data_IF_030144765884
#
_entry.id   IF_030144765884
#
_cell.length_a   1.000
_cell.length_b   1.000
_cell.length_c   1.000
_cell.angle_alpha   90.00
_cell.angle_beta   90.00
_cell.angle_gamma   90.00
#
_symmetry.space_group_name_H-M   'P 1'
#
loop_
_entity.id
_entity.type
_entity.pdbx_description
1 polymer ?
#
# COMPACT_ATOMS: atom_id res chain seq x y z
N UNK A 1 2.06 -14.89 26.59
CA UNK A 1 1.23 -14.03 26.89
C UNK A 1 0.82 -13.04 25.43
N UNK A 2 -0.59 -13.41 25.19
CA UNK A 2 -1.31 -12.62 24.08
C UNK A 2 -1.17 -11.24 24.27
N UNK A 3 -0.90 -9.96 23.93
CA UNK A 3 -0.88 -8.38 23.95
C UNK A 3 -2.07 -7.93 23.41
N UNK A 4 -2.52 -9.16 22.43
CA UNK A 4 -3.44 -8.21 21.18
C UNK A 4 -4.95 -9.42 21.30
N UNK A 5 -5.92 -9.06 21.68
CA UNK A 5 -7.15 -10.07 21.39
C UNK A 5 -7.40 -9.59 19.83
N UNK A 6 -7.80 -9.01 19.13
CA UNK A 6 -7.74 -8.80 17.52
C UNK A 6 -7.11 -8.28 16.99
N UNK A 7 -6.47 -8.50 15.53
CA UNK A 7 -5.99 -7.55 14.99
C UNK A 7 -6.16 -8.30 13.53
N UNK A 8 -7.15 -7.44 12.80
CA UNK A 8 -7.55 -7.53 11.50
C UNK A 8 -7.40 -6.52 10.28
N UNK A 9 -7.10 -6.78 9.41
CA UNK A 9 -6.80 -5.58 8.60
C UNK A 9 -7.72 -5.93 6.98
N UNK A 10 -8.67 -4.80 6.33
CA UNK A 10 -8.95 -4.62 5.12
C UNK A 10 -8.13 -4.22 4.29
N UNK A 11 -7.78 -4.37 3.10
CA UNK A 11 -6.72 -3.76 1.91
C UNK A 11 -7.58 -3.79 0.81
N UNK A 12 -7.97 -2.28 0.82
CA UNK A 12 -8.66 -2.13 -0.78
C UNK A 12 -7.25 -1.81 -1.61
N UNK A 13 -7.65 -2.56 -2.93
CA UNK A 13 -6.16 -2.01 -4.01
C UNK A 13 -6.91 -1.67 -5.02
N UNK A 14 -6.89 -0.31 -5.55
CA UNK A 14 -7.54 0.25 -6.87
C UNK A 14 -6.17 0.87 -7.92
N UNK A 15 -6.26 0.26 -9.24
CA UNK A 15 -5.17 0.36 -9.89
C UNK A 15 -5.35 2.43 -10.40
N UNK A 16 -4.34 3.18 -10.70
CA UNK A 16 -3.97 4.55 -10.78
C UNK A 16 -3.51 4.42 -12.55
N UNK A 17 -4.06 5.00 -13.57
CA UNK A 17 -3.68 5.21 -14.80
C UNK A 17 -2.39 6.60 -15.20
N UNK A 18 -1.26 6.20 -14.44
CA UNK A 18 -0.33 7.45 -14.02
C UNK A 18 -0.10 8.52 -15.68
N UNK A 19 -0.29 7.39 -16.64
CA UNK A 19 0.23 8.67 -17.55
C UNK A 19 -1.29 8.84 -18.67
N UNK A 20 -2.42 8.46 -18.21
CA UNK A 20 -3.72 8.71 -19.24
C UNK A 20 -3.86 10.01 -19.74
N UNK A 21 -3.29 11.33 -19.32
CA UNK A 21 -3.31 12.12 -19.31
C UNK A 21 -2.49 12.22 -20.92
N UNK A 22 -1.41 12.36 -21.12
CA UNK A 22 -0.27 12.11 -21.96
C UNK A 22 -0.46 11.04 -22.74
N UNK A 23 -0.76 10.02 -22.78
CA UNK A 23 -1.16 8.80 -23.91
C UNK A 23 -2.42 8.90 -24.31
N UNK A 24 -3.29 8.60 -23.21
CA UNK A 24 -4.88 8.09 -24.21
C UNK A 24 -6.01 9.21 -24.46
N UNK A 25 -5.35 10.97 -24.59
CA UNK A 25 -5.74 12.33 -24.39
C UNK A 25 -6.88 11.82 -24.55
N UNK A 26 -7.89 11.60 -25.31
CA UNK A 26 -9.49 11.91 -25.31
C UNK A 26 -10.56 10.58 -24.90
N UNK A 27 -9.37 9.60 -24.27
CA UNK A 27 -10.29 8.14 -23.48
C UNK A 27 -9.74 8.27 -21.88
N UNK A 28 -10.88 8.57 -21.05
CA UNK A 28 -10.07 7.95 -19.90
C UNK A 28 -10.49 6.61 -19.18
N UNK A 29 -9.39 5.61 -19.37
CA UNK A 29 -9.50 4.07 -19.45
C UNK A 29 -10.02 3.79 -17.73
N UNK A 30 -11.14 2.92 -17.98
CA UNK A 30 -11.92 2.01 -16.67
C UNK A 30 -11.33 1.18 -16.76
N UNK A 31 -10.64 0.57 -17.42
CA UNK A 31 -10.03 -1.24 -17.43
C UNK A 31 -8.46 -0.57 -17.92
N UNK A 32 -8.13 -1.89 -17.19
CA UNK A 32 -6.12 -2.36 -17.46
C UNK A 32 -6.30 -2.42 -18.93
N UNK A 33 -7.23 -3.53 -19.66
CA UNK A 33 -7.68 -3.62 -21.18
C UNK A 33 -7.62 -2.35 -21.92
N UNK A 34 -8.47 -1.64 -21.51
CA UNK A 34 -8.59 0.02 -22.18
C UNK A 34 -7.40 0.76 -22.02
N UNK A 35 -6.61 0.97 -20.91
CA UNK A 35 -5.59 1.47 -20.79
C UNK A 35 -4.62 0.89 -21.63
N UNK A 36 -4.06 -0.27 -21.25
CA UNK A 36 -3.01 -1.04 -22.11
C UNK A 36 -3.64 -0.93 -23.70
N UNK A 37 -4.48 -0.49 -24.36
CA UNK A 37 -4.87 -0.38 -25.85
C UNK A 37 -4.58 1.75 -25.88
N UNK A 38 -5.27 1.94 -24.99
CA UNK A 38 -4.61 3.41 -25.64
C UNK A 38 -3.48 4.04 -25.38
N UNK A 39 -2.79 3.58 -24.25
CA UNK A 39 -1.17 3.76 -24.15
C UNK A 39 0.01 2.84 -24.54
N UNK A 40 -0.81 2.47 -25.97
CA UNK A 40 0.36 1.49 -26.79
C UNK A 40 1.52 0.51 -25.73
N UNK A 41 0.91 -0.12 -24.46
CA UNK A 41 1.25 -0.77 -23.97
C UNK A 41 2.71 -0.18 -22.86
N UNK A 42 2.57 1.43 -23.06
CA UNK A 42 4.10 2.07 -22.49
C UNK A 42 3.23 3.03 -21.22
N UNK A 43 2.48 2.66 -21.13
CA UNK A 43 1.66 3.36 -20.14
C UNK A 43 2.04 2.78 -18.36
N UNK A 44 2.58 3.53 -17.42
CA UNK A 44 2.60 3.07 -16.04
C UNK A 44 1.33 3.33 -15.54
N UNK A 45 1.16 1.76 -14.39
CA UNK A 45 0.38 1.78 -14.09
C UNK A 45 0.42 1.91 -12.34
N UNK A 46 0.41 2.76 -11.52
CA UNK A 46 0.19 2.61 -9.89
C UNK A 46 -0.59 1.85 -9.32
N UNK A 47 -0.72 1.53 -8.05
CA UNK A 47 -1.48 1.20 -6.82
C UNK A 47 -2.11 1.93 -5.69
N UNK A 48 -3.10 2.66 -5.76
CA UNK A 48 -3.67 2.91 -4.89
C UNK A 48 -4.22 2.11 -3.61
N UNK A 49 -3.51 1.80 -2.74
CA UNK A 49 -4.12 0.91 -1.45
C UNK A 49 -4.77 1.87 -0.50
N UNK A 50 -5.69 1.69 -0.19
CA UNK A 50 -6.56 1.98 1.15
C UNK A 50 -6.66 0.66 2.33
N UNK A 51 -5.96 0.81 3.10
CA UNK A 51 -5.65 0.16 3.96
C UNK A 51 -6.69 0.70 5.87
N UNK A 52 -7.53 -0.57 5.69
CA UNK A 52 -8.35 -0.31 7.40
C UNK A 52 -7.74 -1.75 8.08
N UNK A 53 -7.20 -1.04 9.24
CA UNK A 53 -6.73 -1.31 10.54
C UNK A 53 -7.20 -1.34 11.67
N UNK A 54 -7.98 -2.81 12.23
CA UNK A 54 -8.72 -2.98 13.34
C UNK A 54 -7.84 -3.52 14.31
N UNK A 55 -7.39 -3.33 15.59
CA UNK A 55 -7.08 -3.70 16.75
C UNK A 55 -7.35 -3.71 17.43
N UNK A 56 -7.58 -4.70 18.54
CA UNK A 56 -7.70 -4.89 20.34
C UNK A 56 -6.92 -5.35 20.99
N UNK A 57 -6.53 -4.13 21.83
CA UNK A 57 -5.18 -4.23 22.77
C UNK A 57 -5.44 -5.03 23.69
N UNK A 58 -4.99 -5.96 25.12
CA UNK A 58 -5.59 -6.08 25.99
C UNK A 58 -6.62 -5.22 26.71
N UNK A 59 -7.50 -5.78 27.64
CA UNK A 59 -8.62 -4.74 28.27
C UNK A 59 -7.60 -3.84 29.15
N UNK A 60 -6.81 -4.15 29.55
CA UNK A 60 -5.86 -2.88 30.90
C UNK A 60 -4.92 -2.66 30.02
N UNK A 61 -4.87 -2.28 28.82
CA UNK A 61 -4.39 -1.53 27.66
C UNK A 61 -4.77 -0.71 26.71
N UNK A 62 -6.32 -0.97 26.80
CA UNK A 62 -7.78 -0.29 26.30
C UNK A 62 -7.92 1.19 27.30
N UNK A 63 -7.48 1.48 28.12
CA UNK A 63 -8.12 2.27 29.38
C UNK A 63 -6.92 3.34 29.06
N UNK A 64 -7.66 4.98 29.03
CA UNK A 64 -6.71 6.14 28.80
C UNK A 64 -6.27 5.89 30.53
N UNK A 65 -4.81 6.76 30.52
CA UNK A 65 -4.08 7.09 28.84
C UNK A 65 -3.37 6.28 28.00
N UNK A 66 -3.35 5.21 28.32
CA UNK A 66 -2.53 4.20 27.87
C UNK A 66 -2.72 3.76 26.74
N UNK A 67 -3.98 3.80 26.33
CA UNK A 67 -4.77 3.48 25.04
C UNK A 67 -4.64 4.74 23.76
N UNK A 68 -4.66 5.57 23.99
CA UNK A 68 -4.31 6.82 23.58
C UNK A 68 -2.67 6.80 23.22
N UNK A 69 -2.01 6.64 24.02
CA UNK A 69 -0.34 6.64 23.94
C UNK A 69 -0.35 5.48 22.39
N UNK A 70 -0.50 4.03 23.12
CA UNK A 70 -0.82 2.61 21.89
C UNK A 70 -1.33 3.31 20.78
N UNK A 71 -2.38 3.73 20.39
CA UNK A 71 -2.79 3.89 19.68
C UNK A 71 -2.61 5.31 18.12
N UNK A 72 -1.46 5.66 19.03
CA UNK A 72 -0.96 7.03 18.51
C UNK A 72 0.81 6.34 18.04
N UNK A 73 1.20 6.12 18.70
CA UNK A 73 2.61 5.36 18.73
C UNK A 73 1.95 3.93 17.59
N UNK A 74 1.31 3.15 17.56
CA UNK A 74 0.76 2.24 16.21
C UNK A 74 0.47 2.91 15.26
N UNK A 75 -0.43 4.04 15.00
CA UNK A 75 -0.66 4.79 13.57
C UNK A 75 0.79 5.63 13.10
N UNK A 76 1.54 6.10 14.20
CA UNK A 76 2.52 6.59 13.57
C UNK A 76 3.80 5.55 12.69
N UNK A 77 4.09 4.08 13.67
CA UNK A 77 4.57 3.49 13.34
C UNK A 77 4.37 2.81 11.87
N UNK A 78 3.01 2.66 11.57
CA UNK A 78 2.65 2.03 10.32
C UNK A 78 2.80 3.02 9.44
N UNK A 79 2.70 4.18 9.62
CA UNK A 79 2.62 5.27 8.55
C UNK A 79 3.90 5.04 8.23
N UNK A 80 5.25 5.19 8.78
CA UNK A 80 6.57 5.23 8.72
C UNK A 80 6.69 4.06 8.05
N UNK A 81 6.25 3.01 8.26
CA UNK A 81 6.90 1.30 7.50
C UNK A 81 6.49 1.84 5.87
N UNK A 82 5.03 2.19 5.92
CA UNK A 82 4.29 2.17 4.40
C UNK A 82 5.14 3.13 3.77
N UNK A 83 5.51 4.31 4.45
CA UNK A 83 6.36 5.27 3.74
C UNK A 83 8.06 4.40 3.58
N UNK A 84 8.27 3.71 4.25
CA UNK A 84 9.59 2.89 3.93
C UNK A 84 9.71 1.92 3.18
N UNK A 85 8.57 1.18 3.04
CA UNK A 85 8.21 0.39 1.84
C UNK A 85 8.01 1.42 0.56
N UNK A 86 7.32 2.29 0.51
CA UNK A 86 6.94 2.90 -0.71
C UNK A 86 8.37 3.59 -1.50
N UNK A 87 8.90 4.49 -0.46
CA UNK A 87 10.53 4.27 -0.91
C UNK A 87 11.48 3.41 -1.33
N UNK A 88 11.22 1.95 -0.91
CA UNK A 88 12.37 0.90 -1.32
C UNK A 88 11.34 0.56 -2.84
N UNK A 89 10.35 0.40 -2.77
CA UNK A 89 9.64 -0.01 -3.95
C UNK A 89 9.89 1.04 -5.22
N UNK A 90 9.97 2.60 -5.13
CA UNK A 90 10.57 3.19 -5.49
C UNK A 90 11.80 2.98 -6.25
N UNK A 91 12.75 2.83 -5.48
CA UNK A 91 14.45 2.48 -5.50
C UNK A 91 14.59 1.24 -6.18
N UNK A 92 13.64 0.30 -6.39
CA UNK A 92 13.68 -0.94 -7.05
C UNK A 92 13.36 -0.70 -8.37
N UNK A 93 12.23 -0.58 -8.49
CA UNK A 93 11.55 0.41 -10.16
C UNK A 93 12.84 0.83 -10.55
N UNK A 94 13.26 2.03 -10.25
CA UNK A 94 14.80 2.63 -10.66
C UNK A 94 16.10 1.98 -10.68
N UNK A 95 16.31 1.08 -10.04
CA UNK A 95 17.68 0.25 -9.90
C UNK A 95 17.64 -1.02 -10.51
N UNK A 96 16.39 -1.37 -11.55
CA UNK A 96 16.93 -2.33 -12.49
C UNK A 96 15.90 -2.58 -13.60
N UNK A 97 16.48 -2.70 -14.95
CA UNK A 97 15.62 -2.62 -15.94
C UNK A 97 14.89 -3.66 -15.87
N UNK A 98 15.00 -4.88 -15.57
CA UNK A 98 14.98 -6.39 -15.78
C UNK A 98 14.25 -7.48 -14.88
N UNK A 99 14.05 -7.01 -13.86
CA UNK A 99 13.31 -8.27 -12.87
C UNK A 99 12.29 -7.98 -12.62
N UNK A 100 11.57 -9.40 -12.86
CA UNK A 100 10.17 -9.65 -12.09
C UNK A 100 9.69 -9.06 -10.95
N UNK A 101 8.56 -8.88 -10.53
CA UNK A 101 8.51 -8.18 -8.90
C UNK A 101 8.27 -9.49 -7.79
N UNK A 102 8.83 -8.73 -6.52
CA UNK A 102 9.23 -8.97 -5.11
C UNK A 102 8.29 -10.44 -5.15
N UNK A 103 8.49 -11.63 -4.97
CA UNK A 103 7.90 -12.39 -4.03
C UNK A 103 7.28 -11.88 -2.57
N UNK A 104 6.08 -12.19 -2.45
CA UNK A 104 6.35 -12.25 -1.14
C UNK A 104 6.77 -12.87 0.48
N UNK A 105 7.66 -14.01 0.22
CA UNK A 105 8.38 -14.12 0.92
C UNK A 105 9.85 -13.49 1.07
N UNK A 106 10.05 -12.83 0.38
CA UNK A 106 11.42 -11.55 0.50
C UNK A 106 11.46 -10.65 1.80
N UNK A 107 10.23 -10.48 2.29
CA UNK A 107 10.31 -8.89 2.92
C UNK A 107 10.07 -9.87 4.70
N UNK A 108 10.15 -11.41 4.62
CA UNK A 108 10.46 -11.99 6.43
C UNK A 108 11.58 -12.62 6.19
N UNK A 109 12.85 -11.92 6.64
CA UNK A 109 13.60 -12.13 7.20
C UNK A 109 14.12 -10.93 7.93
#
# INVERSE_FOLDING_TARGET
MMFMKVFEGSFKVEPIYVDQKRLCKHMVPKTQKEYKKCSGGQGKIASKVVMDQYFQPYPLLNLPPFSWYIREKTIKTTKNLLESLQKLCGLMRNSDPTRPGLNANDVLE
#
